data_IF_742692954567
#
_entry.id   IF_742692954567
#
_cell.length_a   1.000
_cell.length_b   1.000
_cell.length_c   1.000
_cell.angle_alpha   90.00
_cell.angle_beta   90.00
_cell.angle_gamma   90.00
#
_symmetry.space_group_name_H-M   'P 1'
#
loop_
_entity.id
_entity.type
_entity.pdbx_description
1 polymer ?
#
# COMPACT_ATOMS: atom_id res chain seq x y z
N UNK A 1 -13.29 -14.29 22.34
CA UNK A 1 -12.82 -12.74 21.66
C UNK A 1 -13.99 -12.93 20.58
N UNK A 2 -14.19 -11.44 20.02
CA UNK A 2 -14.80 -11.67 18.71
C UNK A 2 -13.46 -11.19 17.47
N UNK A 3 -13.49 -11.79 16.71
CA UNK A 3 -12.73 -11.51 15.56
C UNK A 3 -12.19 -10.21 15.05
N UNK A 4 -13.80 -9.33 15.46
CA UNK A 4 -13.77 -7.76 15.45
C UNK A 4 -12.53 -6.89 16.72
N UNK A 5 -12.88 -7.96 17.50
CA UNK A 5 -11.84 -7.32 18.80
C UNK A 5 -10.58 -7.20 18.60
N UNK A 6 -10.13 -8.25 18.05
CA UNK A 6 -8.59 -8.73 17.65
C UNK A 6 -8.27 -7.97 16.36
N UNK A 7 -9.01 -7.64 15.47
CA UNK A 7 -9.01 -6.64 14.70
C UNK A 7 -8.43 -5.41 15.08
N UNK A 8 -9.33 -5.06 16.20
CA UNK A 8 -9.43 -2.94 16.81
C UNK A 8 -8.01 -3.30 17.18
N UNK A 9 -7.51 -4.35 17.99
CA UNK A 9 -6.51 -4.53 19.54
C UNK A 9 -4.98 -4.11 18.06
N UNK A 10 -5.16 -4.57 17.14
CA UNK A 10 -4.00 -4.78 16.48
C UNK A 10 -3.82 -3.13 15.79
N UNK A 11 -5.28 -2.64 15.69
CA UNK A 11 -5.30 -0.90 15.13
C UNK A 11 -4.87 -0.23 16.13
N UNK A 12 -5.33 -0.57 17.41
CA UNK A 12 -4.53 0.40 18.92
C UNK A 12 -3.30 0.14 18.70
N UNK A 13 -2.77 -1.23 19.01
CA UNK A 13 -1.26 -1.09 18.76
C UNK A 13 -0.48 -0.80 17.90
N UNK A 14 -0.65 -0.27 16.37
CA UNK A 14 -0.43 0.32 15.57
C UNK A 14 -0.09 1.47 15.59
N UNK A 15 -0.98 1.86 15.96
CA UNK A 15 -1.37 3.65 16.27
C UNK A 15 -1.12 3.95 17.27
N UNK A 16 -0.59 3.04 18.69
CA UNK A 16 -0.01 3.88 19.96
C UNK A 16 1.73 3.98 19.54
N UNK A 17 2.42 2.45 18.45
CA UNK A 17 3.81 2.56 18.75
C UNK A 17 3.64 3.93 17.44
N UNK A 18 2.99 4.04 16.46
CA UNK A 18 3.60 5.47 15.71
C UNK A 18 3.01 6.60 16.81
N UNK A 19 2.14 6.44 17.44
CA UNK A 19 2.27 7.97 17.98
C UNK A 19 3.40 8.17 19.04
N UNK A 20 3.37 7.09 19.92
CA UNK A 20 4.85 6.80 20.74
C UNK A 20 6.12 7.43 20.23
N UNK A 21 5.84 6.66 18.83
CA UNK A 21 7.24 6.72 17.87
C UNK A 21 7.84 8.26 17.31
N UNK A 22 6.18 8.72 17.24
CA UNK A 22 6.51 10.15 16.90
C UNK A 22 6.94 11.22 18.26
N UNK A 23 6.29 10.85 19.16
CA UNK A 23 7.02 11.78 20.59
C UNK A 23 8.23 11.77 20.80
N UNK A 24 8.86 10.43 20.50
CA UNK A 24 10.25 10.00 20.51
C UNK A 24 11.06 11.29 19.53
N UNK A 25 10.58 10.69 18.27
CA UNK A 25 11.20 11.72 17.23
C UNK A 25 11.37 13.04 17.45
N UNK A 26 10.28 13.64 18.15
CA UNK A 26 10.49 15.46 18.66
C UNK A 26 11.13 15.23 19.59
N UNK A 27 11.56 14.94 20.51
CA UNK A 27 12.61 14.86 21.53
C UNK A 27 14.24 14.57 21.12
N UNK A 28 14.66 13.42 20.89
CA UNK A 28 15.18 13.13 19.73
C UNK A 28 15.25 11.75 18.49
N UNK A 29 15.73 12.68 17.75
CA UNK A 29 15.84 11.96 16.30
C UNK A 29 16.52 10.83 16.43
N UNK A 30 16.25 9.40 16.92
CA UNK A 30 16.66 8.58 17.16
C UNK A 30 16.55 7.55 15.91
N UNK A 31 17.45 6.29 15.69
CA UNK A 31 17.04 5.68 14.96
C UNK A 31 15.94 4.52 15.52
N UNK A 32 15.76 4.42 16.71
CA UNK A 32 14.79 3.87 17.72
C UNK A 32 13.34 4.23 17.29
N UNK A 33 13.29 5.72 17.32
CA UNK A 33 11.70 6.39 16.93
C UNK A 33 11.76 6.30 15.79
N UNK A 34 12.57 6.44 14.47
CA UNK A 34 12.22 5.85 13.61
C UNK A 34 11.79 4.43 13.10
N UNK A 35 12.16 3.40 13.69
CA UNK A 35 11.71 2.03 13.66
C UNK A 35 10.51 1.81 14.51
N UNK A 36 10.52 2.61 15.72
CA UNK A 36 8.98 2.79 16.03
C UNK A 36 7.89 3.35 15.17
N UNK A 37 7.75 4.07 14.53
CA UNK A 37 7.10 4.57 13.30
C UNK A 37 6.67 3.87 12.00
N UNK A 38 7.98 3.40 11.53
CA UNK A 38 7.68 2.16 10.48
C UNK A 38 7.58 0.83 10.94
N UNK A 39 7.94 0.44 12.10
CA UNK A 39 7.11 -0.81 12.67
C UNK A 39 5.37 -0.45 12.97
N UNK A 40 5.24 0.65 13.66
CA UNK A 40 3.52 0.81 13.64
C UNK A 40 2.83 1.05 12.37
N UNK A 41 3.22 1.49 11.32
CA UNK A 41 3.07 1.96 10.22
C UNK A 41 2.77 0.43 9.72
N UNK A 42 3.68 -0.31 9.62
CA UNK A 42 3.39 -1.66 9.36
C UNK A 42 3.03 -3.02 10.41
N UNK A 43 2.62 -2.21 11.67
CA UNK A 43 1.58 -3.05 11.91
C UNK A 43 0.17 -2.35 11.41
N UNK A 44 -0.46 -1.19 11.50
CA UNK A 44 -1.32 -0.58 10.47
C UNK A 44 -1.47 -1.60 8.95
N UNK A 45 -0.75 -1.73 8.79
CA UNK A 45 -1.12 -2.45 7.04
C UNK A 45 -1.23 -4.03 7.77
N UNK A 46 -0.76 -4.94 8.50
CA UNK A 46 -0.87 -6.20 8.68
C UNK A 46 -2.30 -6.47 9.70
N UNK A 47 -3.03 -5.17 10.28
CA UNK A 47 -3.96 -5.48 10.87
C UNK A 47 -5.15 -5.28 9.47
N UNK A 48 -4.76 -4.78 8.33
CA UNK A 48 -5.86 -4.16 7.43
C UNK A 48 -5.88 -5.75 6.61
N UNK A 49 -4.29 -5.96 6.23
CA UNK A 49 -4.31 -7.47 5.81
C UNK A 49 -5.24 -8.88 6.38
N UNK A 50 -5.06 -8.46 8.15
CA UNK A 50 -5.46 -9.82 8.77
C UNK A 50 -7.73 -9.71 8.83
N UNK A 51 -7.39 -8.22 8.45
CA UNK A 51 -9.03 -8.24 8.91
C UNK A 51 -10.02 -8.71 7.00
N UNK A 52 -8.80 -8.56 6.03
CA UNK A 52 -9.63 -9.10 5.21
C UNK A 52 -9.22 -10.73 5.29
N UNK A 53 -8.31 -11.34 5.39
CA UNK A 53 -7.66 -12.51 5.22
C UNK A 53 -8.21 -13.46 6.43
N UNK A 54 -7.57 -12.92 7.66
CA UNK A 54 -8.05 -13.96 8.63
C UNK A 54 -9.44 -14.07 9.43
N UNK A 55 -9.82 -12.90 9.42
CA UNK A 55 -11.44 -12.57 10.09
C UNK A 55 -12.39 -12.25 9.28
N UNK A 56 -11.95 -12.15 7.17
CA UNK A 56 -13.68 -11.98 6.55
C UNK A 56 -14.17 -11.05 7.26
N UNK A 57 -13.60 -9.84 8.02
CA UNK A 57 -14.69 -8.76 8.85
C UNK A 57 -14.71 -7.56 7.51
N UNK A 58 -13.42 -7.13 6.58
CA UNK A 58 -13.51 -6.31 5.92
C UNK A 58 -13.85 -6.90 4.23
N UNK A 59 -15.04 -6.12 3.44
CA UNK A 59 -14.67 -6.65 2.06
C UNK A 59 -13.52 -5.78 1.19
N UNK A 60 -13.24 -6.49 0.17
CA UNK A 60 -11.87 -5.84 -0.75
C UNK A 60 -11.81 -4.43 -1.18
N UNK A 61 -13.37 -4.25 -1.55
CA UNK A 61 -13.23 -2.37 -1.62
C UNK A 61 -12.65 -1.69 -0.18
N UNK A 62 -13.45 -1.98 0.96
CA UNK A 62 -13.48 -1.59 2.47
C UNK A 62 -11.94 -1.71 2.51
N UNK A 63 -11.24 -2.54 2.33
CA UNK A 63 -9.60 -3.00 2.51
C UNK A 63 -8.97 -2.06 1.92
N UNK A 64 -9.15 -1.86 0.32
CA UNK A 64 -8.59 -1.56 -0.60
C UNK A 64 -8.26 0.26 0.13
N UNK A 65 -9.90 0.60 0.54
CA UNK A 65 -10.40 2.35 0.78
C UNK A 65 -9.38 2.29 2.25
N UNK A 66 -9.24 1.48 3.00
CA UNK A 66 -8.47 1.47 4.89
C UNK A 66 -6.50 1.70 4.13
N UNK A 67 -5.94 0.68 3.25
CA UNK A 67 -5.21 1.07 2.41
C UNK A 67 -4.61 2.07 2.03
N UNK A 68 -5.57 3.15 1.37
CA UNK A 68 -4.89 4.37 1.06
C UNK A 68 -4.96 5.09 2.24
N UNK A 69 -5.76 4.97 2.77
CA UNK A 69 -5.90 6.20 4.02
C UNK A 69 -4.61 5.88 4.84
N UNK A 70 -4.40 4.35 4.82
CA UNK A 70 -3.04 4.20 5.84
C UNK A 70 -1.72 4.48 4.98
N UNK A 71 -1.78 4.67 3.80
CA UNK A 71 -0.67 5.16 2.86
C UNK A 71 -0.65 6.19 3.27
N UNK A 72 -1.65 7.00 2.82
CA UNK A 72 -1.64 8.59 2.89
C UNK A 72 -0.99 9.05 4.55
N UNK A 73 -1.41 8.37 5.38
CA UNK A 73 -1.22 8.61 7.11
C UNK A 73 0.38 8.40 6.94
N UNK A 74 0.76 7.53 6.53
CA UNK A 74 2.65 7.22 6.85
C UNK A 74 2.88 7.82 5.66
N UNK A 75 2.91 8.12 4.26
CA UNK A 75 3.26 9.62 3.52
C UNK A 75 3.26 10.44 4.33
N UNK A 76 2.63 11.22 4.52
CA UNK A 76 2.40 12.59 5.87
C UNK A 76 3.79 12.57 7.02
N UNK A 77 3.69 11.28 7.82
CA UNK A 77 4.77 10.74 8.84
C UNK A 77 6.09 11.07 8.42
N UNK A 78 6.56 10.43 6.55
CA UNK A 78 7.51 10.70 6.34
C UNK A 78 8.02 11.83 5.96
N UNK A 79 7.09 12.83 5.47
CA UNK A 79 7.63 14.50 5.10
C UNK A 79 7.72 15.01 6.36
N UNK A 80 7.22 14.82 7.92
CA UNK A 80 7.68 14.99 8.57
C UNK A 80 8.81 14.39 9.33
N UNK A 81 8.88 13.10 9.34
CA UNK A 81 10.25 13.08 10.24
C UNK A 81 11.43 13.15 8.83
N UNK A 82 11.18 13.58 7.90
CA UNK A 82 12.28 13.55 6.97
C UNK A 82 13.27 12.61 6.77
N UNK A 83 12.81 11.24 6.69
CA UNK A 83 13.44 9.82 6.83
C UNK A 83 13.14 9.22 5.77
N UNK A 84 13.85 8.55 4.86
CA UNK A 84 14.03 7.83 3.98
C UNK A 84 13.39 6.66 4.26
N UNK A 85 13.72 5.68 5.10
CA UNK A 85 13.10 4.77 6.02
C UNK A 85 11.74 4.53 6.02
N UNK A 86 11.36 5.85 6.31
CA UNK A 86 9.23 5.51 6.79
C UNK A 86 9.26 6.00 5.38
N UNK A 87 9.52 6.58 4.73
CA UNK A 87 9.05 6.72 3.16
C UNK A 87 9.31 5.36 1.87
N UNK A 88 10.18 4.52 2.33
CA UNK A 88 10.43 2.95 1.64
C UNK A 88 9.31 2.59 2.32
N UNK A 89 8.92 2.48 3.65
CA UNK A 89 8.12 1.73 4.25
C UNK A 89 6.70 1.96 3.76
N UNK A 90 6.27 2.97 3.62
CA UNK A 90 5.10 3.44 2.97
C UNK A 90 4.72 3.10 2.18
N UNK A 91 5.96 3.68 0.74
CA UNK A 91 5.96 2.51 -0.33
C UNK A 91 5.77 1.04 -0.65
N UNK A 92 6.31 0.57 0.25
CA UNK A 92 6.08 -1.37 0.06
C UNK A 92 4.58 -1.43 0.95
N UNK A 93 4.19 -0.52 2.23
CA UNK A 93 2.61 -1.06 2.34
C UNK A 93 1.80 -0.46 1.50
N UNK A 94 2.12 0.90 0.74
CA UNK A 94 1.09 1.45 -0.31
C UNK A 94 1.21 -0.04 -1.72
N UNK A 95 1.75 -0.52 -2.36
CA UNK A 95 2.09 -1.51 -3.10
C UNK A 95 1.53 -2.51 -2.69
N UNK A 96 2.19 -3.25 -1.70
CA UNK A 96 1.99 -5.11 -1.20
C UNK A 96 0.50 -5.15 -0.94
N UNK A 97 -0.32 -4.39 -0.19
CA UNK A 97 -1.40 -4.97 0.33
C UNK A 97 -2.40 -5.21 -0.94
N UNK A 98 -2.49 -4.02 -1.92
CA UNK A 98 -2.83 -4.70 -3.51
C UNK A 98 -2.82 -5.26 -4.69
N UNK A 99 -1.32 -5.05 -4.26
CA UNK A 99 -1.00 -6.51 -4.93
C UNK A 99 -1.26 -8.04 -4.73
N UNK A 100 -1.89 -8.10 -3.26
CA UNK A 100 -1.77 -9.29 -2.56
C UNK A 100 -3.50 -9.68 -2.71
N UNK A 101 -4.00 -8.27 -2.66
CA UNK A 101 -5.48 -8.52 -2.72
C UNK A 101 -5.64 -8.77 -4.02
N UNK A 102 -4.77 -8.40 -5.31
CA UNK A 102 -5.24 -8.74 -7.07
C UNK A 102 -5.06 -10.35 -6.70
N UNK A 103 -3.76 -10.80 -6.39
CA UNK A 103 -3.33 -12.11 -6.58
C UNK A 103 -4.23 -13.08 -5.92
N UNK A 104 -5.00 -12.98 -4.53
CA UNK A 104 -5.92 -13.79 -4.18
C UNK A 104 -6.86 -13.62 -4.71
N UNK A 105 -7.26 -12.46 -5.18
CA UNK A 105 -9.16 -12.32 -5.69
C UNK A 105 -9.41 -12.69 -7.08
N UNK A 106 -8.17 -13.06 -7.77
CA UNK A 106 -7.92 -13.24 -8.95
C UNK A 106 -9.59 -13.53 -9.74
N UNK A 107 -9.94 -14.52 -9.19
CA UNK A 107 -11.00 -14.74 -10.06
C UNK A 107 -12.74 -13.68 -10.07
N UNK A 108 -12.13 -13.41 -8.59
CA UNK A 108 -13.11 -12.39 -8.06
C UNK A 108 -12.96 -10.86 -8.18
N UNK A 109 -12.27 -10.52 -7.95
CA UNK A 109 -11.71 -9.23 -8.31
C UNK A 109 -11.74 -9.07 -9.59
N UNK A 110 -11.67 -9.47 -10.93
CA UNK A 110 -11.56 -9.38 -12.00
C UNK A 110 -12.95 -9.67 -12.82
N UNK A 111 -14.43 -10.17 -12.24
CA UNK A 111 -15.50 -9.65 -12.32
C UNK A 111 -15.58 -8.39 -11.95
N UNK A 112 -15.03 -7.14 -10.92
CA UNK A 112 -15.27 -6.63 -10.96
C UNK A 112 -14.83 -5.49 -11.74
N UNK A 113 -15.38 -4.90 -12.76
CA UNK A 113 -15.02 -3.92 -13.92
C UNK A 113 -14.05 -2.41 -13.36
N UNK A 114 -14.51 -2.14 -12.31
CA UNK A 114 -14.25 -0.80 -11.70
C UNK A 114 -12.97 -1.11 -10.81
N UNK A 115 -12.44 -2.30 -10.19
CA UNK A 115 -11.12 -2.20 -9.65
C UNK A 115 -9.96 -1.84 -10.54
N UNK A 116 -9.97 -2.92 -11.28
CA UNK A 116 -8.84 -2.53 -12.07
C UNK A 116 -8.37 -1.05 -12.57
N UNK A 117 -9.20 -0.22 -12.91
CA UNK A 117 -9.09 1.41 -13.46
C UNK A 117 -8.67 1.51 -12.19
N UNK A 118 -9.52 1.80 -11.23
CA UNK A 118 -9.17 2.29 -9.72
C UNK A 118 -7.64 2.30 -9.39
N UNK A 119 -7.18 0.58 -8.98
CA UNK A 119 -6.21 0.35 -8.43
C UNK A 119 -4.90 0.67 -9.33
N UNK A 120 -4.71 1.06 -11.18
CA UNK A 120 -4.15 1.97 -11.53
C UNK A 120 -3.94 2.87 -11.67
N UNK A 121 -5.13 3.47 -11.18
CA UNK A 121 -5.20 5.05 -11.15
C UNK A 121 -4.23 5.53 -9.48
N UNK A 122 -5.19 4.83 -8.78
CA UNK A 122 -3.87 4.28 -7.46
C UNK A 122 -2.30 4.38 -7.75
N UNK A 123 -2.26 3.14 -7.76
CA UNK A 123 -0.86 3.22 -8.53
C UNK A 123 0.43 4.19 -9.45
N UNK A 124 -0.43 4.86 -10.45
CA UNK A 124 0.24 5.91 -10.78
C UNK A 124 0.33 7.38 -9.78
N UNK A 125 -0.96 7.70 -9.02
CA UNK A 125 -0.64 8.57 -8.06
C UNK A 125 0.05 8.54 -6.79
N UNK A 126 0.34 6.83 -6.27
CA UNK A 126 1.28 6.77 -5.44
C UNK A 126 2.82 6.91 -5.75
N UNK A 127 2.66 6.32 -6.79
CA UNK A 127 4.21 6.78 -7.74
C UNK A 127 4.63 8.47 -8.03
N UNK A 128 3.73 9.22 -8.40
CA UNK A 128 3.85 10.54 -8.77
C UNK A 128 4.42 11.23 -7.39
N UNK A 129 3.30 11.01 -5.89
CA UNK A 129 3.47 11.32 -5.07
C UNK A 129 4.65 10.92 -4.47
N UNK A 130 5.47 9.92 -4.02
CA UNK A 130 6.45 9.63 -3.52
C UNK A 130 8.10 9.77 -5.05
N UNK A 131 7.51 10.06 -5.77
CA UNK A 131 8.48 10.51 -7.10
C UNK A 131 8.49 12.28 -6.75
N UNK A 132 7.62 12.90 -6.68
CA UNK A 132 7.56 14.18 -6.28
C UNK A 132 8.52 14.56 -4.82
N UNK A 133 8.59 13.45 -3.59
CA UNK A 133 8.75 13.77 -2.68
C UNK A 133 10.71 13.34 -2.62
N UNK A 134 10.38 12.44 -3.44
CA UNK A 134 12.26 11.59 -3.17
C UNK A 134 13.11 12.79 -3.92
N UNK A 135 12.61 13.23 -5.14
CA UNK A 135 13.47 13.88 -6.04
C UNK A 135 13.53 15.50 -5.41
N UNK A 136 12.80 16.10 -4.45
CA UNK A 136 13.04 17.16 -3.91
C UNK A 136 14.40 16.66 -2.50
N UNK A 137 14.25 15.64 -2.22
CA UNK A 137 15.22 15.18 -0.97
C UNK A 137 16.27 14.47 -1.26
N UNK A 138 16.12 14.44 -2.88
CA UNK A 138 17.42 13.16 -2.88
C UNK A 138 18.23 11.84 -2.13
N UNK A 139 16.57 11.57 -2.14
CA UNK A 139 16.25 10.16 -1.16
C UNK A 139 16.52 8.83 -2.42
N UNK A 140 17.30 8.45 -3.26
CA UNK A 140 17.71 7.90 -4.46
C UNK A 140 17.04 6.38 -4.17
N UNK A 141 17.44 5.80 -2.94
CA UNK A 141 17.54 4.43 -2.43
C UNK A 141 16.03 4.02 -2.63
N UNK A 142 14.92 5.03 -2.11
CA UNK A 142 13.28 5.08 -1.58
C UNK A 142 12.83 5.61 -2.86
N UNK A 143 13.68 6.40 -3.50
CA UNK A 143 12.97 6.26 -5.24
C UNK A 143 13.19 4.73 -6.28
N UNK A 144 14.32 4.22 -6.36
CA UNK A 144 14.66 3.15 -6.99
C UNK A 144 13.88 2.08 -6.22
N UNK A 145 13.51 1.77 -4.72
CA UNK A 145 12.71 0.82 -4.34
C UNK A 145 10.90 1.20 -4.99
N UNK A 146 10.43 2.44 -4.69
CA UNK A 146 9.23 2.93 -5.09
C UNK A 146 9.22 2.39 -6.60
N UNK A 147 10.41 2.93 -7.53
CA UNK A 147 10.10 2.53 -9.19
C UNK A 147 10.08 1.47 -9.50
N UNK A 148 10.94 0.32 -8.52
CA UNK A 148 10.76 -1.68 -8.90
C UNK A 148 9.59 -1.77 -8.55
N UNK A 149 9.11 -1.70 -6.89
CA UNK A 149 7.64 -1.91 -6.92
C UNK A 149 6.46 -1.29 -7.80
N UNK A 150 6.48 0.05 -8.34
CA UNK A 150 5.77 0.55 -9.27
C UNK A 150 5.46 -0.33 -10.53
N UNK A 151 6.88 -1.02 -11.17
CA UNK A 151 6.99 -1.64 -11.69
C UNK A 151 6.13 -3.14 -12.20
N UNK A 152 6.88 -3.72 -10.54
CA UNK A 152 6.03 -5.28 -10.70
C UNK A 152 4.48 -5.07 -10.39
N UNK A 153 3.78 -3.91 -9.74
CA UNK A 153 2.46 -3.57 -9.37
C UNK A 153 1.82 -3.86 -10.56
N UNK A 154 2.26 -3.29 -11.14
CA UNK A 154 1.47 -2.50 -12.56
C UNK A 154 1.93 -3.89 -14.19
N UNK A 155 3.12 -4.30 -14.14
CA UNK A 155 3.77 -5.26 -14.70
C UNK A 155 2.68 -7.07 -14.00
N UNK A 156 2.42 -6.68 -12.64
CA UNK A 156 2.00 -7.85 -11.99
C UNK A 156 0.26 -8.09 -12.81
N UNK A 157 -0.54 -6.90 -12.50
CA UNK A 157 -1.70 -6.40 -12.89
C UNK A 157 -2.00 -6.62 -14.90
N UNK A 158 -0.92 -6.40 -15.39
CA UNK A 158 -0.49 -5.79 -16.45
C UNK A 158 -0.65 -7.96 -17.21
N UNK A 159 -0.03 -8.56 -16.94
CA UNK A 159 0.04 -9.81 -17.06
C UNK A 159 -1.22 -11.15 -16.54
N UNK A 160 -1.49 -10.40 -15.32
CA UNK A 160 -3.17 -11.05 -14.79
C UNK A 160 -4.18 -10.36 -15.92
N UNK A 161 -4.07 -9.48 -16.41
CA UNK A 161 -5.13 -8.59 -17.10
C UNK A 161 -5.25 -9.75 -18.62
N UNK A 162 -3.67 -10.21 -19.15
CA UNK A 162 -3.14 -10.74 -20.09
C UNK A 162 -4.12 -12.15 -20.36
N UNK A 163 -3.40 -12.23 -19.53
CA UNK A 163 -3.85 -13.96 -19.17
C UNK A 163 -4.78 -14.08 -19.11
N UNK A 164 -5.75 -13.41 -18.83
CA UNK A 164 -7.46 -13.17 -18.40
C UNK A 164 -8.12 -12.97 -19.91
N UNK A 165 -7.35 -12.46 -20.59
CA UNK A 165 -8.19 -12.13 -22.12
C UNK A 165 -7.89 -13.77 -23.11
N UNK A 166 -6.75 -14.59 -22.71
CA UNK A 166 -6.49 -15.44 -23.22
C UNK A 166 -7.53 -16.77 -22.67
N UNK A 167 -7.89 -16.43 -21.64
CA UNK A 167 -9.35 -17.56 -21.33
C UNK A 167 -10.47 -17.26 -21.69
N UNK A 168 -10.53 -16.12 -22.69
CA UNK A 168 -12.11 -15.86 -23.05
C UNK A 168 -12.97 -14.80 -22.18
N UNK A 169 -12.40 -14.32 -21.54
CA UNK A 169 -13.45 -13.61 -20.88
C UNK A 169 -13.64 -11.95 -20.71
N UNK A 170 -12.49 -11.26 -21.50
CA UNK A 170 -12.69 -9.56 -21.19
C UNK A 170 -12.31 -8.68 -21.92
N UNK A 171 -12.44 -7.77 -23.06
CA UNK A 171 -12.35 -6.90 -23.78
C UNK A 171 -11.56 -5.63 -22.89
N UNK A 172 -11.22 -5.78 -21.50
CA UNK A 172 -10.63 -4.58 -20.85
C UNK A 172 -9.11 -4.36 -20.85
N UNK A 173 -8.59 -5.09 -21.80
CA UNK A 173 -6.83 -5.61 -21.53
C UNK A 173 -6.85 -4.08 -22.31
N UNK A 174 -6.85 -3.56 -23.37
CA UNK A 174 -7.31 -2.58 -24.35
C UNK A 174 -6.55 -1.76 -23.61
N UNK A 175 -7.43 -0.75 -22.83
CA UNK A 175 -6.87 0.57 -21.92
C UNK A 175 -5.32 0.31 -21.21
N UNK A 176 -5.39 -0.59 -20.42
CA UNK A 176 -3.86 -0.95 -20.01
C UNK A 176 -2.71 -0.85 -21.14
N UNK A 177 -3.00 -1.84 -22.20
CA UNK A 177 -1.94 -1.59 -23.20
C UNK A 177 -1.66 -0.23 -23.97
N UNK A 178 -2.52 0.78 -24.11
CA UNK A 178 -2.99 2.01 -24.02
C UNK A 178 -1.96 2.97 -23.17
N UNK A 179 -1.87 2.74 -21.78
CA UNK A 179 -0.96 3.47 -20.98
C UNK A 179 0.51 3.25 -21.25
N UNK A 180 1.22 2.40 -21.69
CA UNK A 180 2.26 1.31 -21.86
C UNK A 180 2.87 1.45 -23.05
N UNK A 181 2.10 1.92 -24.07
CA UNK A 181 3.00 2.17 -25.62
C UNK A 181 2.79 3.29 -25.63
#
# INVERSE_FOLDING_TARGET
MSDLFKCLLIYILGGVLVTIGEMFYKKEKNVFSTALISGGVSVLYAATASGYFAFDIFSARLTFVICIIVTAVAILLSMQTKNQIVCTFASLGGYLPVVVLYLISFGKAASDNMFLPVSSAYFCLLAIVVFIMTYNKKWYAAQFISFALHITAVGGIGACAWALKDLGGYSYALPLSAVFS
#
